data_IF_151816163712
#
_entry.id   IF_151816163712
#
_cell.length_a   1.000
_cell.length_b   1.000
_cell.length_c   1.000
_cell.angle_alpha   90.00
_cell.angle_beta   90.00
_cell.angle_gamma   90.00
#
_symmetry.space_group_name_H-M   'P 1'
#
loop_
_entity.id
_entity.type
_entity.pdbx_description
1 polymer ?
#
# COMPACT_ATOMS: atom_id res chain seq x y z
N UNK A 1 -15.41 2.53 22.67
CA UNK A 1 -15.56 4.06 21.73
C UNK A 1 -14.04 4.38 21.30
N UNK A 2 -13.12 4.60 21.82
CA UNK A 2 -11.38 5.07 21.32
C UNK A 2 -10.61 4.22 20.37
N UNK A 3 -11.48 3.25 20.37
CA UNK A 3 -10.80 2.28 19.27
C UNK A 3 -11.16 2.36 18.00
N UNK A 4 -12.61 2.75 17.85
CA UNK A 4 -13.32 3.06 16.94
C UNK A 4 -12.86 4.34 16.00
N UNK A 5 -13.33 5.23 16.65
CA UNK A 5 -12.50 6.54 16.56
C UNK A 5 -10.98 6.23 16.23
N UNK A 6 -10.04 5.54 16.40
CA UNK A 6 -8.87 5.37 15.48
C UNK A 6 -8.62 4.70 14.34
N UNK A 7 -9.20 3.70 14.37
CA UNK A 7 -9.87 3.20 13.31
C UNK A 7 -10.27 4.00 12.05
N UNK A 8 -11.38 5.00 12.39
CA UNK A 8 -11.88 5.57 11.57
C UNK A 8 -10.72 6.69 10.96
N UNK A 9 -10.26 7.65 11.84
CA UNK A 9 -9.20 8.14 11.89
C UNK A 9 -7.97 7.60 10.93
N UNK A 10 -7.30 6.61 11.23
CA UNK A 10 -6.70 5.03 10.18
C UNK A 10 -7.08 5.52 8.46
N UNK A 11 -8.45 4.89 9.07
CA UNK A 11 -8.92 4.83 7.65
C UNK A 11 -8.68 6.52 6.55
N UNK A 12 -9.12 7.97 7.46
CA UNK A 12 -9.06 8.96 6.40
C UNK A 12 -8.05 9.58 6.48
N UNK A 13 -6.55 9.00 7.41
CA UNK A 13 -5.37 9.24 7.02
C UNK A 13 -4.73 8.52 5.90
N UNK A 14 -5.24 7.52 5.67
CA UNK A 14 -4.41 6.34 4.54
C UNK A 14 -5.32 6.68 2.82
N UNK A 15 -6.84 7.66 2.93
CA UNK A 15 -7.19 8.16 2.05
C UNK A 15 -6.69 9.25 1.61
N UNK A 16 -6.40 9.92 2.87
CA UNK A 16 -5.30 11.20 2.61
C UNK A 16 -3.92 10.52 2.09
N UNK A 17 -3.20 9.93 2.61
CA UNK A 17 -1.79 9.51 1.88
C UNK A 17 -2.31 8.79 0.28
N UNK A 18 -3.28 8.09 0.05
CA UNK A 18 -3.62 7.96 -1.17
C UNK A 18 -3.60 9.23 -2.16
N UNK A 19 -4.64 9.81 -1.84
CA UNK A 19 -3.96 11.19 -2.69
C UNK A 19 -3.20 11.70 -3.04
N UNK A 20 -2.36 12.06 -1.71
CA UNK A 20 -1.16 12.54 -1.67
C UNK A 20 0.12 11.90 -2.93
N UNK A 21 -0.42 10.85 -2.28
CA UNK A 21 1.10 9.56 -3.62
C UNK A 21 0.15 10.05 -4.96
N UNK A 22 -1.07 10.07 -5.07
CA UNK A 22 -1.51 10.06 -6.63
C UNK A 22 -1.34 11.88 -6.93
N UNK A 23 -1.08 12.32 -6.08
CA UNK A 23 -0.71 14.03 -6.88
C UNK A 23 0.74 14.36 -6.75
N UNK A 24 1.53 13.74 -5.94
CA UNK A 24 3.03 14.12 -5.84
C UNK A 24 3.81 12.98 -6.68
N UNK A 25 2.73 11.68 -5.56
CA UNK A 25 3.58 10.29 -5.92
C UNK A 25 4.22 10.50 -7.61
N UNK A 26 5.41 9.52 -7.82
CA UNK A 26 5.90 8.79 -9.21
C UNK A 26 4.94 7.78 -9.80
N UNK A 27 5.38 7.35 -10.82
CA UNK A 27 4.32 6.38 -11.23
C UNK A 27 4.36 4.85 -10.35
N UNK A 28 5.18 4.66 -9.61
CA UNK A 28 5.34 3.40 -8.57
C UNK A 28 4.26 4.06 -7.50
N UNK A 29 4.10 5.33 -7.13
CA UNK A 29 3.65 5.36 -5.98
C UNK A 29 2.18 5.46 -6.43
N UNK A 30 1.87 6.35 -7.19
CA UNK A 30 0.14 6.26 -8.04
C UNK A 30 -0.23 5.08 -8.15
N UNK A 31 0.44 3.92 -9.22
CA UNK A 31 -0.16 2.11 -9.48
C UNK A 31 -0.44 1.80 -8.00
N UNK A 32 1.18 1.49 -6.68
CA UNK A 32 0.41 1.32 -5.78
C UNK A 32 -0.30 1.92 -4.82
N UNK A 33 -0.69 3.08 -5.07
CA UNK A 33 -2.22 3.87 -4.25
C UNK A 33 -3.07 3.40 -5.13
N UNK A 34 -3.67 3.08 -6.25
CA UNK A 34 -4.58 2.37 -7.17
C UNK A 34 -4.76 1.23 -6.61
N UNK A 35 -3.99 0.27 -6.25
CA UNK A 35 -3.77 -1.17 -5.70
C UNK A 35 -4.61 -1.12 -4.30
N UNK A 36 -3.96 -0.18 -3.41
CA UNK A 36 -4.56 0.07 -2.70
C UNK A 36 -5.87 0.38 -2.24
N UNK A 37 -6.36 1.43 -3.19
CA UNK A 37 -7.48 2.05 -3.25
C UNK A 37 -8.43 0.84 -3.40
N UNK A 38 -8.00 0.18 -4.71
CA UNK A 38 -8.94 -1.20 -5.40
C UNK A 38 -9.12 -2.12 -4.38
N UNK A 39 -8.42 -2.69 -3.44
CA UNK A 39 -7.91 -3.40 -2.64
C UNK A 39 -9.42 -2.97 -1.41
N UNK A 40 -8.93 -1.64 -1.19
CA UNK A 40 -10.41 -1.53 -0.75
C UNK A 40 -12.12 -1.07 -0.91
N UNK A 41 -11.81 -1.10 -1.99
CA UNK A 41 -13.17 -1.08 -2.77
C UNK A 41 -13.92 -2.45 -2.82
N UNK A 42 -13.11 -3.70 -2.73
CA UNK A 42 -13.02 -5.10 -2.78
C UNK A 42 -13.33 -5.62 -0.95
N UNK A 43 -12.58 -4.86 -0.76
CA UNK A 43 -13.22 -5.13 1.18
C UNK A 43 -14.42 -4.67 1.27
N UNK A 44 -14.52 -3.75 0.73
CA UNK A 44 -16.09 -3.22 0.85
C UNK A 44 -17.34 -4.37 0.24
N UNK A 45 -17.45 -4.57 -1.10
CA UNK A 45 -17.95 -5.29 -1.51
C UNK A 45 -18.30 -6.68 -1.22
N UNK A 46 -16.94 -7.31 -0.37
CA UNK A 46 -17.15 -8.41 -0.26
C UNK A 46 -18.35 -8.77 0.99
N UNK A 47 -18.30 -7.59 1.94
CA UNK A 47 -18.81 -7.67 3.22
C UNK A 47 -20.40 -7.36 2.27
N UNK A 48 -20.60 -6.63 1.49
CA UNK A 48 -21.88 -7.07 1.03
C UNK A 48 -22.85 -7.88 0.32
N UNK A 49 -21.36 -8.96 -0.37
CA UNK A 49 -22.09 -10.33 -0.68
C UNK A 49 -22.06 -11.61 -0.28
N UNK A 50 -20.70 -11.53 0.69
CA UNK A 50 -20.05 -12.51 0.85
C UNK A 50 -20.73 -12.87 2.42
N UNK A 51 -20.84 -14.02 2.88
CA UNK A 51 -21.03 -14.27 4.48
C UNK A 51 -20.89 -15.75 4.70
N UNK A 52 -20.39 -15.32 6.34
CA UNK A 52 -19.72 -16.52 6.73
C UNK A 52 -19.00 -17.18 5.98
N UNK A 53 -18.23 -18.64 5.78
CA UNK A 53 -16.98 -18.96 5.84
C UNK A 53 -16.54 -18.79 4.20
N UNK A 54 -17.97 -18.13 3.51
CA UNK A 54 -17.52 -16.95 1.79
C UNK A 54 -16.54 -16.38 1.96
N UNK A 55 -16.94 -15.48 2.68
CA UNK A 55 -16.19 -14.06 3.38
C UNK A 55 -14.59 -14.14 3.30
N UNK A 56 -14.53 -15.18 4.34
CA UNK A 56 -12.91 -15.50 4.42
C UNK A 56 -12.16 -16.54 3.29
N UNK A 57 -12.79 -16.96 2.39
CA UNK A 57 -12.03 -17.18 1.38
C UNK A 57 -11.94 -16.38 0.24
N UNK A 58 -12.84 -15.38 0.03
CA UNK A 58 -13.27 -13.94 -1.04
C UNK A 58 -11.63 -13.07 -0.39
N UNK A 59 -11.94 -12.55 1.21
CA UNK A 59 -10.71 -12.35 1.74
C UNK A 59 -9.29 -12.90 1.36
N UNK A 60 -9.02 -14.44 1.32
CA UNK A 60 -7.80 -14.89 0.45
C UNK A 60 -7.43 -14.59 -0.15
N UNK A 61 -8.58 -14.77 -1.66
CA UNK A 61 -8.29 -14.76 -2.71
C UNK A 61 -7.62 -13.54 -3.26
N UNK A 62 -8.29 -11.93 -2.33
CA UNK A 62 -8.07 -10.56 -2.57
C UNK A 62 -6.78 -10.75 -1.98
N UNK A 63 -6.34 -11.06 -0.93
CA UNK A 63 -4.94 -10.68 -0.41
C UNK A 63 -4.10 -10.81 -1.15
N UNK A 64 -3.88 -12.34 -1.26
CA UNK A 64 -3.27 -13.11 -2.69
C UNK A 64 -3.15 -12.23 -3.73
N UNK A 65 -4.27 -11.84 -4.57
CA UNK A 65 -3.86 -11.54 -5.66
C UNK A 65 -3.21 -10.24 -4.97
N UNK A 66 -3.36 -9.01 -4.73
CA UNK A 66 -3.27 -7.58 -4.42
C UNK A 66 -1.72 -7.98 -3.84
N UNK A 67 -1.11 -8.96 -3.30
CA UNK A 67 0.01 -8.92 -2.92
C UNK A 67 1.01 -9.56 -4.22
N UNK A 68 0.51 -10.64 -5.00
CA UNK A 68 1.00 -10.99 -6.46
C UNK A 68 0.83 -9.80 -7.37
N UNK A 69 0.07 -8.36 -7.50
CA UNK A 69 0.53 -7.19 -8.34
C UNK A 69 1.18 -6.26 -7.54
N UNK A 70 1.29 -6.00 -6.25
CA UNK A 70 2.15 -5.57 -5.53
C UNK A 70 3.71 -6.09 -6.10
N UNK A 71 3.70 -7.49 -5.62
CA UNK A 71 5.11 -8.22 -6.14
C UNK A 71 5.68 -7.73 -7.70
N UNK A 72 4.62 -7.76 -8.63
CA UNK A 72 5.08 -7.65 -10.23
C UNK A 72 5.53 -5.95 -10.11
N UNK A 73 4.74 -4.86 -9.09
CA UNK A 73 4.96 -3.81 -9.29
C UNK A 73 6.34 -3.81 -8.74
N UNK A 74 6.36 -4.10 -7.82
CA UNK A 74 7.76 -3.80 -6.98
C UNK A 74 8.55 -4.51 -7.91
N UNK A 75 8.78 -5.32 -8.47
CA UNK A 75 10.23 -5.79 -9.44
C UNK A 75 10.48 -5.19 -10.71
N UNK A 76 8.99 -4.27 -11.26
CA UNK A 76 8.61 -3.17 -11.92
C UNK A 76 9.69 -2.01 -11.85
N UNK A 77 9.60 -1.50 -10.60
CA UNK A 77 9.78 -0.33 -10.11
C UNK A 77 11.37 -0.13 -9.23
N UNK A 78 11.42 -1.61 -8.78
CA UNK A 78 12.56 -1.59 -7.35
C UNK A 78 12.16 -1.05 -6.46
N UNK A 79 10.85 -0.70 -5.88
CA UNK A 79 10.57 0.64 -4.90
C UNK A 79 10.45 -0.68 -3.61
N UNK A 80 11.36 -0.04 -2.36
CA UNK A 80 11.70 -0.81 -1.06
C UNK A 80 10.24 -0.61 -0.20
N UNK A 81 9.62 0.54 -0.65
CA UNK A 81 8.04 0.55 -0.40
C UNK A 81 7.47 -0.50 -0.48
N UNK A 82 6.87 -0.37 -1.69
CA UNK A 82 6.02 -1.84 -2.44
C UNK A 82 6.16 -3.03 -2.12
N UNK A 83 7.41 -3.31 -1.78
CA UNK A 83 7.95 -4.74 -1.27
C UNK A 83 7.53 -4.64 0.49
N UNK A 84 7.83 -3.70 0.83
CA UNK A 84 6.81 -4.06 2.53
C UNK A 84 5.75 -4.29 2.45
N UNK A 85 4.50 -3.33 1.44
CA UNK A 85 3.63 -3.39 1.67
C UNK A 85 2.98 -5.24 0.91
N UNK A 86 3.61 -5.57 -0.06
CA UNK A 86 3.29 -6.41 -0.26
C UNK A 86 3.66 -7.63 0.57
N UNK A 87 4.68 -7.78 1.45
CA UNK A 87 5.17 -7.98 2.79
C UNK A 87 4.23 -8.70 3.58
N UNK A 88 3.27 -7.35 4.03
CA UNK A 88 2.29 -7.16 4.92
C UNK A 88 0.78 -7.91 4.33
N UNK A 89 0.64 -7.61 2.93
CA UNK A 89 -0.32 -8.34 2.45
C UNK A 89 -0.45 -9.80 2.14
N UNK A 90 1.29 -10.51 2.32
CA UNK A 90 0.78 -11.49 2.23
C UNK A 90 1.05 -12.32 3.91
N UNK A 91 1.66 -11.67 4.62
CA UNK A 91 1.21 -11.95 6.40
C UNK A 91 -0.61 -11.60 6.41
N UNK A 92 -0.92 -11.18 5.78
CA UNK A 92 -2.61 -11.04 5.54
C UNK A 92 -3.10 -12.29 5.21
N UNK A 93 -2.81 -12.54 3.82
CA UNK A 93 -3.21 -13.65 3.32
C UNK A 93 -2.73 -15.13 4.32
N UNK A 94 -1.88 -15.32 5.19
CA UNK A 94 -1.29 -16.14 5.44
C UNK A 94 -2.27 -16.49 7.05
N UNK A 95 -2.99 -15.11 7.80
CA UNK A 95 -3.95 -15.12 8.89
C UNK A 95 -5.14 -15.35 8.09
N UNK A 96 -5.19 -14.88 7.29
CA UNK A 96 -6.68 -15.63 6.75
C UNK A 96 -6.87 -16.77 6.58
N UNK A 97 -6.07 -17.42 5.79
CA UNK A 97 -5.64 -19.40 5.26
C UNK A 97 -5.94 -19.45 6.89
N UNK A 98 -4.77 -19.23 8.36
CA UNK A 98 -5.27 -19.94 9.56
C UNK A 98 -6.39 -19.72 9.85
N UNK A 99 -6.64 -18.89 9.78
CA UNK A 99 -8.50 -18.90 9.99
C UNK A 99 -9.64 -19.27 9.53
N UNK A 100 -9.37 -19.45 7.94
CA UNK A 100 -9.84 -20.13 7.42
C UNK A 100 -10.20 -21.68 7.97
N UNK A 101 -8.53 -22.73 8.00
CA UNK A 101 -8.41 -23.73 8.24
C UNK A 101 -8.91 -24.28 9.71
N UNK A 102 -8.89 -22.94 10.84
CA UNK A 102 -9.79 -24.02 11.54
C UNK A 102 -10.79 -23.38 12.18
N UNK A 103 -11.44 -23.04 10.94
CA UNK A 103 -13.08 -22.40 11.06
C UNK A 103 -13.43 -21.22 12.31
N UNK A 104 -12.54 -20.27 12.37
CA UNK A 104 -12.26 -19.60 14.09
C UNK A 104 -13.02 -18.51 13.39
N UNK A 105 -13.76 -17.59 14.08
CA UNK A 105 -14.49 -16.81 13.90
C UNK A 105 -13.64 -15.92 14.63
N UNK A 106 -13.79 -14.31 14.07
CA UNK A 106 -12.78 -13.54 14.02
C UNK A 106 -12.55 -13.04 15.67
N UNK A 107 -11.28 -13.09 16.15
CA UNK A 107 -10.94 -12.67 17.39
C UNK A 107 -10.23 -11.28 16.93
N UNK A 108 -9.75 -11.51 18.71
CA UNK A 108 -8.81 -10.45 19.00
C UNK A 108 -7.78 -9.82 18.59
N UNK A 109 -7.32 -11.15 17.90
CA UNK A 109 -5.83 -11.19 17.32
C UNK A 109 -6.09 -10.88 16.34
N UNK A 110 -6.97 -11.17 15.32
CA UNK A 110 -7.08 -11.03 14.20
C UNK A 110 -7.23 -9.86 13.95
N UNK A 111 -8.15 -8.80 14.79
CA UNK A 111 -8.51 -7.55 14.41
C UNK A 111 -7.18 -6.84 14.97
N UNK A 112 -6.41 -6.84 15.49
CA UNK A 112 -5.25 -6.42 15.82
C UNK A 112 -3.77 -6.01 15.00
N UNK A 113 -3.79 -7.91 14.37
CA UNK A 113 -3.10 -7.83 12.87
C UNK A 113 -3.95 -7.19 11.86
N UNK A 114 -5.04 -7.56 11.28
CA UNK A 114 -5.45 -6.44 10.81
C UNK A 114 -4.95 -4.89 10.71
N UNK A 115 -5.57 -4.43 11.85
CA UNK A 115 -5.43 -2.90 12.44
C UNK A 115 -3.51 -2.92 11.92
N UNK A 116 -3.08 -3.68 12.59
CA UNK A 116 -1.35 -3.17 12.83
C UNK A 116 -1.13 -2.84 11.02
N UNK A 117 -1.76 -4.09 10.47
CA UNK A 117 -1.27 -4.44 8.51
C UNK A 117 -1.45 -3.09 7.97
N UNK A 118 -2.38 -2.79 8.22
CA UNK A 118 -3.62 -1.52 7.58
C UNK A 118 -2.17 -0.15 8.28
N UNK A 119 -1.91 0.22 9.56
CA UNK A 119 -0.98 1.00 9.65
C UNK A 119 0.21 0.84 8.74
N UNK A 120 0.71 -0.47 8.67
CA UNK A 120 2.08 -0.87 8.13
C UNK A 120 2.14 -0.73 7.14
N UNK A 121 0.87 -0.82 6.25
CA UNK A 121 0.62 -0.30 4.58
C UNK A 121 0.72 0.89 4.39
N UNK A 122 -0.05 2.09 5.01
CA UNK A 122 -0.29 3.53 5.12
C UNK A 122 1.11 4.17 5.13
N UNK A 123 2.20 3.59 6.41
CA UNK A 123 3.27 4.01 6.79
C UNK A 123 4.19 3.96 5.49
N UNK A 124 4.18 2.72 4.90
CA UNK A 124 5.23 2.44 4.08
C UNK A 124 4.69 3.33 3.10
N UNK A 125 3.47 3.43 2.55
CA UNK A 125 3.28 4.71 1.48
C UNK A 125 2.95 5.83 1.87
N UNK A 126 3.28 6.52 2.97
CA UNK A 126 3.46 7.85 3.25
C UNK A 126 5.42 7.65 3.23
N UNK A 127 5.70 7.22 4.12
CA UNK A 127 6.96 7.10 3.35
C UNK A 127 7.80 7.27 2.07
N UNK A 128 7.36 6.40 1.18
CA UNK A 128 7.25 5.89 -0.10
C UNK A 128 7.25 7.63 -0.99
N UNK A 129 5.82 8.36 -0.81
CA UNK A 129 5.70 9.09 -1.31
C UNK A 129 6.24 10.22 -1.20
N UNK A 130 6.74 10.64 0.34
CA UNK A 130 8.12 11.38 0.77
C UNK A 130 9.16 11.57 0.04
N UNK A 131 9.57 9.98 0.09
CA UNK A 131 10.53 9.83 -0.73
C UNK A 131 11.07 9.93 -1.58
N UNK A 132 9.80 9.86 -3.06
CA UNK A 132 9.63 10.09 -4.34
C UNK A 132 9.58 11.66 -4.06
N UNK A 133 9.31 12.57 -3.78
CA UNK A 133 8.68 13.51 -3.51
C UNK A 133 10.33 14.37 -3.49
N UNK A 134 10.74 14.08 -2.30
CA UNK A 134 12.48 14.79 -1.79
C UNK A 134 13.31 14.34 -3.08
N UNK A 135 13.25 13.49 -3.69
CA UNK A 135 14.10 12.90 -5.21
C UNK A 135 13.89 14.04 -5.80
N UNK A 136 12.59 14.27 -6.50
CA UNK A 136 12.12 15.27 -6.92
C UNK A 136 12.34 16.75 -7.22
N UNK A 137 12.38 16.97 -5.99
CA UNK A 137 13.57 18.12 -5.65
C UNK A 137 14.07 18.53 -6.19
N UNK A 138 15.18 17.55 -5.38
CA UNK A 138 16.43 17.32 -5.44
C UNK A 138 16.75 17.41 -7.17
N UNK A 139 16.41 16.76 -7.72
CA UNK A 139 16.47 16.47 -9.53
C UNK A 139 16.16 17.82 -9.65
N UNK A 140 14.92 18.90 -9.51
CA UNK A 140 14.64 19.80 -9.87
C UNK A 140 15.67 21.37 -9.75
N UNK A 141 16.11 21.21 -8.44
CA UNK A 141 17.21 22.38 -8.02
C UNK A 141 18.52 21.55 -8.17
N UNK A 142 18.84 20.64 -9.22
CA UNK A 142 20.36 20.60 -9.53
C UNK A 142 20.79 21.78 -10.56
N UNK A 143 21.84 21.86 -10.11
CA UNK A 143 22.14 23.27 -10.93
C UNK A 143 22.54 22.68 -12.64
N UNK A 144 22.05 23.26 -13.63
CA UNK A 144 22.25 23.40 -14.93
C UNK A 144 23.61 23.00 -15.14
N UNK A 145 23.98 21.71 -15.79
CA UNK A 145 25.04 21.11 -16.50
C UNK A 145 26.24 22.32 -17.13
N UNK A 146 26.83 23.07 -16.40
CA UNK A 146 27.74 24.21 -17.27
C UNK A 146 27.80 23.77 -18.41
N UNK A 147 28.20 24.49 -19.44
CA UNK A 147 28.28 24.47 -21.16
C UNK A 147 29.60 24.04 -21.14
N UNK A 148 30.02 22.46 -20.89
CA UNK A 148 31.40 22.19 -21.63
C UNK A 148 31.67 22.97 -22.84
N UNK A 149 32.41 23.49 -22.49
CA UNK A 149 33.53 23.96 -23.83
C UNK A 149 32.94 24.82 -25.39
N UNK A 150 32.31 26.00 -24.64
CA UNK A 150 32.28 27.30 -25.82
C UNK A 150 34.30 27.42 -25.98
N UNK A 151 35.05 26.69 -25.39
CA UNK A 151 36.45 26.94 -25.30
C UNK A 151 37.24 26.14 -26.51
N UNK A 152 36.63 25.38 -26.57
CA UNK A 152 37.20 24.83 -27.78
C UNK A 152 37.58 25.36 -29.82
N UNK A 153 37.74 26.51 -29.47
CA UNK A 153 38.20 27.13 -30.50
C UNK A 153 39.61 27.79 -30.36
N UNK A 154 40.49 27.70 -31.06
CA UNK A 154 41.72 27.83 -31.82
C UNK A 154 41.33 27.82 -33.36
#
# INVERSE_FOLDING_TARGET
>A
MPILIAILAAAFLGLLNCLLALVKGDAAERLGAGVIIANLAVAFARQMIFHGGALQVAALCNDGLTALVLLALTLRYASLWLGVVMLLYALLFGLNAYYFVLERHGDLLYMVVSDVDFFGVNLALFVGTVTAWTRRRQIATAPAPAPALAEAAP
#
